data_IF_266790653447
#
_entry.id   IF_266790653447
#
_cell.length_a   1.000
_cell.length_b   1.000
_cell.length_c   1.000
_cell.angle_alpha   90.00
_cell.angle_beta   90.00
_cell.angle_gamma   90.00
#
_symmetry.space_group_name_H-M   'P 1'
#
loop_
_entity.id
_entity.type
_entity.pdbx_description
1 polymer ?
#
# COMPACT_ATOMS: atom_id res chain seq x y z
N UNK A 1 37.55 -10.30 -16.40
CA UNK A 1 37.05 -8.80 -16.37
C UNK A 1 35.59 -9.11 -15.45
N UNK A 2 34.83 -10.23 -15.83
CA UNK A 2 33.46 -10.31 -14.55
C UNK A 2 33.47 -10.42 -12.96
N UNK A 3 34.23 -11.01 -12.56
CA UNK A 3 34.16 -12.09 -11.26
C UNK A 3 34.54 -10.85 -10.20
N UNK A 4 35.98 -9.80 -10.74
CA UNK A 4 35.92 -8.53 -9.55
C UNK A 4 35.07 -7.78 -9.80
N UNK A 5 33.86 -7.11 -11.26
CA UNK A 5 32.73 -6.22 -11.06
C UNK A 5 31.56 -6.96 -10.07
N UNK A 6 31.55 -8.01 -10.17
CA UNK A 6 30.66 -8.91 -9.26
C UNK A 6 30.74 -8.64 -7.86
N UNK A 7 31.93 -9.19 -7.61
CA UNK A 7 32.07 -9.16 -5.92
C UNK A 7 32.32 -7.57 -5.57
N UNK A 8 32.27 -6.58 -5.85
CA UNK A 8 32.65 -4.79 -5.76
C UNK A 8 31.38 -4.88 -5.70
N UNK A 9 30.38 -5.03 -6.31
CA UNK A 9 28.65 -4.74 -6.32
C UNK A 9 27.91 -5.60 -4.94
N UNK A 10 28.82 -6.25 -4.85
CA UNK A 10 28.11 -8.10 -3.58
C UNK A 10 28.81 -6.54 -2.14
N UNK A 11 30.38 -6.40 -2.48
CA UNK A 11 30.77 -5.58 -0.86
C UNK A 11 29.67 -4.38 -1.06
N UNK A 12 29.35 -3.45 -2.06
CA UNK A 12 28.88 -2.05 -1.55
C UNK A 12 27.49 -2.50 -1.22
N UNK A 13 26.86 -3.45 -1.82
CA UNK A 13 25.82 -3.86 -0.97
C UNK A 13 25.91 -4.25 0.03
N UNK A 14 26.81 -4.62 1.24
CA UNK A 14 26.60 -5.37 1.80
C UNK A 14 26.70 -4.27 3.16
N UNK A 15 28.04 -3.18 2.62
CA UNK A 15 28.27 -2.18 3.13
C UNK A 15 26.84 -1.35 3.18
N UNK A 16 26.25 -0.89 2.34
CA UNK A 16 25.07 -0.26 2.26
C UNK A 16 24.14 -1.11 3.42
N UNK A 17 23.90 -2.46 3.77
CA UNK A 17 23.26 -3.05 4.17
C UNK A 17 23.46 -2.73 6.14
N UNK A 18 25.01 -2.32 6.44
CA UNK A 18 25.28 -2.23 7.43
C UNK A 18 25.41 -0.54 7.74
N UNK A 19 25.78 -0.24 7.41
CA UNK A 19 24.96 1.83 7.21
C UNK A 19 23.86 2.01 7.67
N UNK A 20 23.11 1.16 6.87
CA UNK A 20 21.60 1.19 6.86
C UNK A 20 21.47 0.25 8.19
N UNK A 21 21.49 -0.43 8.81
CA UNK A 21 21.22 -0.87 9.73
C UNK A 21 21.73 -0.26 11.17
N UNK A 22 22.96 0.39 10.84
CA UNK A 22 23.65 1.36 11.94
C UNK A 22 22.82 2.68 11.69
N UNK A 23 22.57 3.39 11.23
CA UNK A 23 21.51 4.53 10.83
C UNK A 23 20.13 4.28 11.32
N UNK A 24 19.87 3.22 11.68
CA UNK A 24 18.23 2.56 11.55
C UNK A 24 18.70 2.46 13.21
N UNK A 25 19.48 1.67 13.83
CA UNK A 25 20.12 1.59 15.36
C UNK A 25 19.98 2.79 15.98
N UNK A 26 20.85 3.58 15.29
CA UNK A 26 21.03 4.92 15.98
C UNK A 26 19.84 6.04 15.57
N UNK A 27 18.96 6.31 14.71
CA UNK A 27 17.56 6.94 14.85
C UNK A 27 16.54 5.99 15.96
N UNK A 28 16.52 4.75 16.02
CA UNK A 28 16.02 4.13 17.41
C UNK A 28 16.53 4.81 18.47
N UNK A 29 17.45 4.47 18.67
CA UNK A 29 18.14 4.65 20.08
C UNK A 29 18.05 6.22 20.94
N UNK A 30 18.47 7.19 19.60
CA UNK A 30 18.28 8.36 19.48
C UNK A 30 16.66 9.68 19.28
N UNK A 31 15.68 8.52 18.81
CA UNK A 31 14.68 8.82 18.23
C UNK A 31 13.46 8.61 18.99
N UNK A 32 13.56 8.57 20.60
CA UNK A 32 12.81 8.58 20.99
C UNK A 32 11.89 9.85 20.88
N UNK A 33 11.50 10.85 19.82
CA UNK A 33 10.30 11.85 20.21
C UNK A 33 8.99 11.43 19.32
N UNK A 34 8.71 10.62 18.47
CA UNK A 34 7.21 10.32 18.63
C UNK A 34 7.31 8.58 18.16
N UNK A 35 6.12 8.41 18.53
CA UNK A 35 5.30 6.91 18.20
C UNK A 35 5.64 6.81 16.87
N UNK A 36 4.92 7.19 15.80
CA UNK A 36 5.45 7.55 14.52
C UNK A 36 6.89 6.78 13.68
N UNK A 37 7.87 7.82 14.54
CA UNK A 37 9.11 7.48 14.07
C UNK A 37 10.00 6.47 14.51
N UNK A 38 8.89 5.78 15.55
CA UNK A 38 9.69 4.88 16.40
C UNK A 38 9.16 3.51 15.30
N UNK A 39 8.21 3.50 14.92
CA UNK A 39 7.65 2.27 14.81
C UNK A 39 7.52 2.39 13.32
N UNK A 40 8.14 3.67 12.44
CA UNK A 40 8.55 3.36 11.00
C UNK A 40 9.33 2.43 11.20
N UNK A 41 10.68 2.97 11.89
CA UNK A 41 12.31 2.88 11.97
C UNK A 41 12.20 1.23 12.34
N UNK A 42 10.79 0.26 13.25
CA UNK A 42 10.97 -1.16 13.17
C UNK A 42 10.46 -1.52 12.40
N UNK A 43 9.65 -1.23 11.38
CA UNK A 43 8.69 -1.11 10.34
C UNK A 43 9.99 -1.73 9.10
N UNK A 44 10.84 -0.25 9.02
CA UNK A 44 12.05 -0.62 8.20
C UNK A 44 13.05 -1.64 8.16
N UNK A 45 13.15 -1.66 9.79
CA UNK A 45 14.21 -2.87 10.01
C UNK A 45 13.74 -4.07 9.74
N UNK A 46 12.87 -4.49 10.19
CA UNK A 46 11.80 -5.67 9.93
C UNK A 46 11.35 -6.24 8.30
N UNK A 47 11.47 -5.22 7.42
CA UNK A 47 11.23 -5.04 5.79
C UNK A 47 12.81 -5.74 5.24
N UNK A 48 13.42 -4.58 5.50
CA UNK A 48 15.03 -5.16 5.58
C UNK A 48 15.31 -6.70 5.53
N UNK A 49 14.94 -6.73 6.76
CA UNK A 49 14.97 -8.33 6.84
C UNK A 49 14.83 -9.14 6.53
N UNK A 50 13.34 -9.37 6.10
CA UNK A 50 12.79 -10.34 5.66
C UNK A 50 12.79 -10.24 3.73
N UNK A 51 12.78 -9.19 4.01
CA UNK A 51 13.04 -8.73 2.17
C UNK A 51 14.45 -7.86 1.43
N UNK A 52 15.56 -8.31 1.80
CA UNK A 52 16.46 -8.13 1.46
C UNK A 52 16.72 -7.55 0.23
N UNK A 53 15.94 -8.06 -0.73
CA UNK A 53 16.44 -7.54 -1.98
C UNK A 53 15.17 -6.25 -2.21
N UNK A 54 14.47 -6.28 -1.83
CA UNK A 54 13.68 -5.01 -1.87
C UNK A 54 14.43 -3.88 -1.92
N UNK A 55 13.31 -2.57 -2.40
CA UNK A 55 13.95 -1.45 -2.30
C UNK A 55 13.36 -0.55 -1.68
N UNK A 56 13.73 0.26 -0.64
CA UNK A 56 13.34 1.03 -0.06
C UNK A 56 12.98 2.39 -0.58
N UNK A 57 11.60 2.97 -0.70
CA UNK A 57 11.88 3.96 -1.52
C UNK A 57 11.51 5.60 -0.56
N UNK A 58 11.99 6.37 -0.74
CA UNK A 58 11.61 7.88 -0.21
C UNK A 58 10.33 8.15 0.29
N UNK A 59 9.67 7.85 -0.71
CA UNK A 59 7.83 8.44 -0.88
C UNK A 59 7.12 7.56 -1.20
N UNK A 60 5.71 7.30 -0.57
CA UNK A 60 4.59 6.43 -1.88
C UNK A 60 4.61 6.74 -3.10
N UNK A 61 4.36 8.02 -3.35
CA UNK A 61 4.47 7.90 -4.96
C UNK A 61 5.80 7.76 -5.71
N UNK A 62 6.85 8.30 -5.46
CA UNK A 62 8.60 7.38 -5.74
C UNK A 62 7.97 5.48 -5.89
N UNK A 63 7.44 4.68 -5.10
CA UNK A 63 7.16 3.65 -4.70
C UNK A 63 5.82 3.17 -6.18
N UNK A 64 4.90 3.89 -5.77
CA UNK A 64 3.89 3.99 -7.12
C UNK A 64 3.83 3.87 -8.37
N UNK A 65 4.65 5.09 -8.66
CA UNK A 65 5.42 5.10 -10.11
C UNK A 65 5.58 4.26 -10.79
N UNK A 66 6.73 3.24 -10.36
CA UNK A 66 7.11 1.74 -10.68
C UNK A 66 6.17 1.21 -10.64
N UNK A 67 4.62 1.03 -10.19
CA UNK A 67 3.83 -0.15 -10.59
C UNK A 67 3.47 0.01 -11.88
N UNK A 68 3.80 1.03 -12.90
CA UNK A 68 3.67 1.05 -14.44
C UNK A 68 4.08 -0.39 -15.03
N UNK A 69 5.59 -0.60 -14.48
CA UNK A 69 6.82 -1.45 -15.31
C UNK A 69 6.24 -3.13 -14.64
N UNK A 70 4.92 -3.06 -13.45
CA UNK A 70 4.25 -4.06 -12.98
C UNK A 70 3.31 -4.56 -13.69
N UNK A 71 2.63 -3.66 -13.93
CA UNK A 71 1.27 -3.64 -15.13
C UNK A 71 1.75 -4.38 -16.24
N UNK A 72 2.80 -4.83 -16.64
CA UNK A 72 3.49 -5.06 -18.28
C UNK A 72 2.60 -4.14 -19.47
N UNK A 73 1.89 -2.90 -19.43
CA UNK A 73 1.58 -2.30 -20.46
C UNK A 73 0.14 -3.02 -20.25
N UNK A 74 -0.51 -3.13 -19.16
CA UNK A 74 -1.95 -3.67 -19.32
C UNK A 74 -2.95 -2.57 -19.11
N UNK A 75 -4.63 -2.81 -19.58
CA UNK A 75 -5.38 -1.96 -18.45
C UNK A 75 -5.25 -2.16 -17.21
N UNK A 76 -6.20 -1.32 -16.57
CA UNK A 76 -6.14 -1.73 -14.99
C UNK A 76 -7.18 -1.17 -14.22
N UNK A 77 -7.88 -1.46 -13.50
CA UNK A 77 -8.78 -0.60 -12.31
C UNK A 77 -8.14 -0.43 -11.00
N UNK A 78 -8.37 0.87 -10.70
CA UNK A 78 -7.78 0.76 -9.19
C UNK A 78 -8.98 1.03 -8.26
N UNK A 79 -8.52 0.81 -7.05
CA UNK A 79 -9.58 -0.08 -5.98
C UNK A 79 -8.75 0.92 -4.86
N UNK A 80 -9.46 2.07 -4.03
CA UNK A 80 -9.10 2.77 -2.89
C UNK A 80 -9.69 2.63 -1.57
N UNK A 81 -9.32 2.09 -0.80
CA UNK A 81 -10.30 1.58 0.35
C UNK A 81 -9.81 2.98 1.53
N UNK A 82 -10.42 3.58 2.03
CA UNK A 82 -10.38 4.42 2.62
C UNK A 82 -9.19 5.92 1.93
N UNK A 83 -10.52 6.89 1.85
CA UNK A 83 -10.14 8.17 0.52
C UNK A 83 -9.61 9.34 0.87
N UNK A 84 -10.55 9.18 2.03
CA UNK A 84 -10.10 11.20 2.86
C UNK A 84 -10.86 11.98 2.00
N UNK A 85 -9.63 12.66 1.48
CA UNK A 85 -9.17 14.14 0.99
C UNK A 85 -9.18 13.39 -0.54
N UNK A 86 -8.63 12.14 -0.83
CA UNK A 86 -8.40 11.83 -2.13
C UNK A 86 -7.09 12.30 -2.61
N UNK A 87 -5.84 12.11 -2.05
CA UNK A 87 -4.82 12.58 -2.13
C UNK A 87 -4.42 11.02 -2.91
N UNK A 88 -4.61 10.20 -2.23
CA UNK A 88 -3.61 9.21 -3.37
C UNK A 88 -4.98 9.20 -4.56
N UNK A 89 -6.31 9.16 -4.49
CA UNK A 89 -6.64 9.49 -6.24
C UNK A 89 -6.07 10.42 -6.73
N UNK A 90 -5.81 11.76 -6.42
CA UNK A 90 -5.25 12.28 -7.14
C UNK A 90 -4.03 12.10 -7.64
N UNK A 91 -2.89 11.81 -6.74
CA UNK A 91 -1.70 11.19 -7.48
C UNK A 91 -1.94 10.38 -8.57
N UNK A 92 -2.61 9.44 -8.21
CA UNK A 92 -2.56 7.75 -9.27
C UNK A 92 -3.29 8.55 -10.73
N UNK A 93 -4.38 9.28 -10.62
CA UNK A 93 -4.66 9.86 -12.11
C UNK A 93 -3.33 10.52 -12.73
N UNK A 94 -2.56 11.01 -12.25
CA UNK A 94 -0.96 11.46 -12.53
C UNK A 94 -0.17 10.79 -12.70
N UNK A 95 -0.23 9.34 -12.54
CA UNK A 95 0.64 8.73 -12.71
C UNK A 95 1.07 8.39 -14.57
N UNK A 96 1.95 7.80 -14.83
CA UNK A 96 2.80 7.85 -16.33
C UNK A 96 1.83 6.79 -17.09
N UNK A 97 0.92 5.99 -15.88
CA UNK A 97 0.70 5.00 -16.36
C UNK A 97 -0.97 5.36 -16.17
N UNK A 98 -1.14 6.21 -16.00
CA UNK A 98 -2.61 6.91 -15.41
C UNK A 98 -3.83 6.78 -16.81
N UNK A 99 -2.96 6.76 -17.96
CA UNK A 99 -4.20 6.48 -19.37
C UNK A 99 -4.51 5.52 -19.42
N UNK A 100 -3.98 4.07 -19.00
CA UNK A 100 -3.96 3.08 -19.13
C UNK A 100 -5.32 2.85 -17.97
N UNK A 101 -5.68 3.23 -16.82
CA UNK A 101 -6.91 3.51 -16.30
C UNK A 101 -8.19 2.96 -16.82
N UNK A 102 -8.80 2.31 -16.43
CA UNK A 102 -10.61 2.12 -16.70
C UNK A 102 -11.57 2.57 -16.04
N UNK A 103 -11.01 2.84 -14.61
CA UNK A 103 -12.20 3.35 -13.47
C UNK A 103 -11.09 3.18 -12.39
N UNK A 104 -11.23 4.56 -11.35
CA UNK A 104 -10.92 4.61 -10.15
C UNK A 104 -12.15 4.13 -9.08
N UNK A 105 -12.49 3.45 -7.87
CA UNK A 105 -13.19 3.07 -6.82
C UNK A 105 -12.97 3.46 -6.21
N UNK A 106 -13.34 4.66 -5.17
CA UNK A 106 -12.83 4.61 -3.67
C UNK A 106 -14.13 4.24 -2.83
N UNK A 107 -13.75 4.31 -1.50
CA UNK A 107 -14.79 3.40 -0.65
C UNK A 107 -14.51 4.08 0.32
N UNK A 108 -15.17 4.90 0.94
CA UNK A 108 -15.35 5.47 2.25
C UNK A 108 -16.43 6.17 2.92
N UNK A 109 -16.27 6.46 3.74
CA UNK A 109 -17.92 6.87 4.72
C UNK A 109 -18.04 8.32 4.34
N UNK A 110 -16.57 8.79 4.25
CA UNK A 110 -16.17 10.36 4.87
C UNK A 110 -16.75 11.12 5.86
N UNK A 111 -16.92 10.35 7.00
CA UNK A 111 -16.59 10.47 8.31
C UNK A 111 -15.87 10.34 8.96
N UNK A 112 -14.88 9.72 8.30
CA UNK A 112 -13.41 9.76 9.36
C UNK A 112 -13.32 8.70 10.14
N UNK A 113 -12.50 8.46 11.12
CA UNK A 113 -12.25 7.24 11.88
C UNK A 113 -13.51 7.03 12.72
N UNK A 114 -14.15 5.62 12.80
CA UNK A 114 -15.34 5.12 13.59
C UNK A 114 -14.96 5.22 15.22
N UNK A 115 -13.67 5.33 15.73
CA UNK A 115 -12.81 5.28 17.06
C UNK A 115 -11.71 5.76 16.66
N UNK A 116 -11.37 6.05 17.94
CA UNK A 116 -9.92 6.96 18.12
C UNK A 116 -8.54 5.38 17.58
N UNK A 117 -7.41 5.96 16.89
CA UNK A 117 -6.84 5.09 16.36
C UNK A 117 -5.40 5.99 16.55
N UNK A 118 -4.12 5.36 17.01
CA UNK A 118 -3.13 5.79 17.55
C UNK A 118 -3.40 6.73 18.52
N UNK A 119 -2.69 8.53 18.08
CA UNK A 119 -2.88 9.43 19.26
C UNK A 119 -3.61 10.45 18.25
N UNK A 120 -4.52 9.66 17.13
CA UNK A 120 -5.67 10.56 16.40
C UNK A 120 -7.09 9.90 17.29
N UNK A 121 -8.17 10.85 17.43
CA UNK A 121 -9.60 11.13 17.61
C UNK A 121 -10.42 10.28 16.70
N UNK A 122 -11.54 9.75 17.17
CA UNK A 122 -13.11 9.80 16.45
C UNK A 122 -12.89 10.93 15.72
N UNK A 123 -13.37 10.32 14.07
CA UNK A 123 -13.74 11.76 13.38
C UNK A 123 -12.40 12.33 12.68
N UNK A 124 -11.08 11.88 13.09
CA UNK A 124 -10.18 12.24 11.95
C UNK A 124 -10.32 11.94 11.01
N UNK A 125 -9.96 12.41 9.88
CA UNK A 125 -9.67 12.62 8.44
C UNK A 125 -11.26 12.82 7.55
N UNK A 126 -12.44 13.26 8.41
CA UNK A 126 -13.64 13.56 8.11
C UNK A 126 -13.46 14.51 7.06
N UNK A 127 -14.30 14.77 6.11
CA UNK A 127 -14.63 15.58 5.11
C UNK A 127 -16.32 15.91 5.25
N UNK A 128 -16.96 15.59 6.51
CA UNK A 128 -18.27 15.52 6.54
C UNK A 128 -19.41 14.81 5.64
N UNK A 129 -18.95 13.97 5.76
CA UNK A 129 -19.56 13.07 4.42
C UNK A 129 -19.73 13.16 2.76
N UNK A 130 -18.62 14.29 2.53
CA UNK A 130 -18.45 15.07 1.39
C UNK A 130 -17.51 14.36 0.78
N UNK A 131 -17.68 13.37 -0.07
CA UNK A 131 -16.41 12.89 -1.25
C UNK A 131 -15.83 14.10 -1.63
N UNK A 132 -14.27 14.09 -2.21
CA UNK A 132 -13.40 15.28 -3.01
C UNK A 132 -13.84 15.58 -4.02
N UNK A 133 -13.83 16.56 -4.40
CA UNK A 133 -14.08 17.23 -5.78
C UNK A 133 -13.06 16.97 -6.71
N UNK A 134 -12.63 15.85 -7.41
CA UNK A 134 -12.05 15.53 -8.02
C UNK A 134 -12.77 15.31 -9.46
N UNK A 135 -12.23 16.27 -10.70
CA UNK A 135 -12.99 16.55 -11.50
C UNK A 135 -12.69 14.72 -13.26
N UNK A 136 -13.04 14.08 -12.96
CA UNK A 136 -12.50 12.64 -14.19
C UNK A 136 -13.64 12.10 -14.22
N UNK A 137 -14.07 11.49 -15.26
CA UNK A 137 -14.95 10.39 -15.50
C UNK A 137 -14.88 8.93 -15.44
N UNK A 138 -13.43 8.66 -14.52
CA UNK A 138 -12.97 7.58 -14.18
C UNK A 138 -13.08 7.27 -12.87
N UNK A 139 -13.85 8.26 -12.22
CA UNK A 139 -13.71 8.43 -10.39
C UNK A 139 -15.35 7.59 -9.96
N UNK A 140 -15.54 6.74 -9.35
CA UNK A 140 -16.69 6.59 -8.73
C UNK A 140 -16.55 6.18 -6.95
N UNK A 141 -17.21 6.92 -6.77
CA UNK A 141 -17.12 7.05 -5.25
C UNK A 141 -18.33 5.79 -4.46
N UNK A 142 -17.88 5.14 -3.27
CA UNK A 142 -18.77 4.14 -2.81
C UNK A 142 -18.66 4.64 -1.60
N UNK A 143 -20.06 5.90 -1.54
CA UNK A 143 -19.87 6.12 -0.22
C UNK A 143 -20.72 5.33 0.77
N UNK A 144 -20.13 4.89 2.05
CA UNK A 144 -20.88 4.16 3.05
C UNK A 144 -19.92 2.94 3.60
N UNK A 145 -19.90 2.28 4.74
CA UNK A 145 -19.14 0.97 5.40
C UNK A 145 -18.73 0.53 4.19
N UNK A 146 -17.45 -0.05 4.52
CA UNK A 146 -17.27 -1.43 3.62
C UNK A 146 -17.61 -2.31 3.81
N UNK A 147 -18.25 -3.16 4.49
CA UNK A 147 -18.92 -3.74 4.76
C UNK A 147 -20.18 -3.81 3.75
N UNK A 148 -20.43 -2.87 3.34
CA UNK A 148 -22.14 -2.30 2.46
C UNK A 148 -22.01 -2.32 1.00
N UNK A 149 -20.52 -1.87 1.16
CA UNK A 149 -20.33 -1.26 -0.55
C UNK A 149 -19.19 -1.75 -1.05
N UNK A 150 -18.20 -3.01 -0.57
CA UNK A 150 -17.31 -3.40 -1.13
C UNK A 150 -18.05 -4.59 -2.07
N UNK A 151 -19.19 -5.08 -2.25
CA UNK A 151 -19.73 -6.19 -2.66
C UNK A 151 -19.63 -5.45 -4.39
N UNK A 152 -19.50 -4.19 -4.43
CA UNK A 152 -19.54 -4.18 -5.60
C UNK A 152 -18.49 -4.37 -6.66
N UNK A 153 -17.59 -4.55 -6.23
CA UNK A 153 -16.52 -5.27 -6.52
C UNK A 153 -16.96 -6.58 -7.25
N UNK A 154 -17.60 -7.41 -7.00
CA UNK A 154 -17.90 -8.45 -7.51
C UNK A 154 -18.41 -8.14 -9.10
N UNK A 155 -19.15 -7.54 -9.59
CA UNK A 155 -19.67 -6.97 -10.62
C UNK A 155 -18.31 -6.24 -11.35
N UNK A 156 -17.29 -5.69 -11.18
CA UNK A 156 -15.92 -5.43 -12.17
C UNK A 156 -14.64 -6.71 -11.98
N UNK A 157 -15.01 -8.12 -11.30
CA UNK A 157 -14.35 -9.24 -11.41
C UNK A 157 -14.11 -9.63 -12.75
N UNK A 158 -15.30 -9.79 -13.30
CA UNK A 158 -15.37 -10.34 -14.88
C UNK A 158 -14.93 -9.85 -16.14
N UNK A 159 -13.77 -8.63 -15.84
CA UNK A 159 -13.60 -7.72 -16.10
C UNK A 159 -11.41 -8.56 -16.53
N UNK A 160 -11.34 -8.83 -17.40
CA UNK A 160 -9.86 -9.63 -17.59
C UNK A 160 -8.82 -8.06 -18.06
N UNK A 161 -9.00 -7.44 -16.52
CA UNK A 161 -7.91 -6.63 -16.52
C UNK A 161 -7.06 -6.30 -14.89
N UNK A 162 -5.70 -6.06 -14.98
CA UNK A 162 -4.98 -5.87 -13.46
C UNK A 162 -5.83 -5.09 -12.52
N UNK A 163 -5.76 -5.56 -11.49
CA UNK A 163 -6.14 -4.52 -10.33
C UNK A 163 -4.90 -3.95 -9.26
N UNK A 164 -5.01 -2.57 -9.52
CA UNK A 164 -4.13 -1.96 -8.12
C UNK A 164 -5.32 -1.66 -6.64
N UNK A 165 -4.93 -2.13 -6.04
CA UNK A 165 -5.34 -1.89 -4.70
C UNK A 165 -5.06 -1.41 -3.75
N UNK A 166 -5.53 -0.49 -3.12
CA UNK A 166 -4.55 0.75 -2.03
C UNK A 166 -5.66 0.12 -0.90
N UNK A 167 -4.92 0.22 0.39
CA UNK A 167 -5.58 -0.28 2.00
C UNK A 167 -4.73 1.00 2.09
N UNK A 168 -6.21 1.95 3.05
CA UNK A 168 -5.56 2.99 3.37
C UNK A 168 -6.56 3.34 4.27
N UNK A 169 -7.27 2.31 5.69
CA UNK A 169 -7.81 2.39 6.44
C UNK A 169 -7.96 2.36 8.14
N UNK A 170 -6.79 2.36 8.24
CA UNK A 170 -5.96 2.47 9.69
C UNK A 170 -6.08 1.40 10.62
N UNK A 171 -7.80 0.53 10.19
CA UNK A 171 -8.17 -0.17 11.17
C UNK A 171 -8.19 -1.67 10.64
N UNK A 172 -7.51 -2.64 11.16
CA UNK A 172 -8.03 -3.82 11.00
C UNK A 172 -9.30 -4.41 10.35
N UNK A 173 -10.17 -4.13 11.59
CA UNK A 173 -11.92 -4.56 10.89
C UNK A 173 -12.22 -3.94 9.39
N UNK A 174 -11.58 -3.17 9.05
CA UNK A 174 -11.98 -2.41 7.71
C UNK A 174 -11.12 -2.98 6.35
N UNK A 175 -10.05 -3.22 6.67
CA UNK A 175 -9.14 -3.86 5.62
C UNK A 175 -8.97 -5.03 5.52
N UNK A 176 -9.54 -6.19 6.81
CA UNK A 176 -10.31 -7.17 6.57
C UNK A 176 -11.50 -8.04 5.98
N UNK A 177 -12.27 -6.39 6.37
CA UNK A 177 -13.44 -6.74 5.34
C UNK A 177 -13.65 -6.67 3.79
N UNK A 178 -12.41 -5.89 3.77
CA UNK A 178 -12.18 -5.51 2.31
C UNK A 178 -11.50 -6.36 1.36
N UNK A 179 -10.53 -7.15 2.05
CA UNK A 179 -9.72 -8.04 2.05
C UNK A 179 -10.47 -9.45 1.36
N UNK A 180 -11.24 -9.45 2.71
CA UNK A 180 -12.43 -10.52 2.23
C UNK A 180 -13.24 -10.74 0.84
N UNK A 181 -13.35 -9.65 0.57
CA UNK A 181 -14.07 -9.77 -0.73
C UNK A 181 -12.94 -9.64 -2.00
N UNK A 182 -11.82 -8.77 -2.24
CA UNK A 182 -11.01 -8.57 -3.16
C UNK A 182 -10.14 -9.80 -3.29
N UNK A 183 -9.99 -10.62 -2.36
CA UNK A 183 -9.24 -11.68 -2.49
C UNK A 183 -9.30 -12.35 -3.65
N UNK A 184 -10.95 -12.68 -3.50
CA UNK A 184 -12.02 -14.01 -4.52
C UNK A 184 -11.53 -12.99 -6.03
N UNK A 185 -10.82 -12.13 -6.41
CA UNK A 185 -10.65 -11.58 -7.37
C UNK A 185 -9.33 -11.23 -8.10
N UNK A 186 -8.23 -11.06 -6.95
CA UNK A 186 -7.38 -11.20 -7.43
C UNK A 186 -6.45 -12.15 -8.40
N UNK A 187 -5.89 -11.65 -9.52
CA UNK A 187 -5.21 -12.60 -10.08
C UNK A 187 -3.95 -12.32 -9.86
N UNK A 188 -2.65 -13.50 -10.72
CA UNK A 188 -1.24 -12.89 -11.08
C UNK A 188 -1.46 -11.47 -12.26
N UNK A 189 -0.26 -10.74 -11.74
CA UNK A 189 -0.11 -9.11 -12.03
C UNK A 189 -0.58 -8.15 -11.01
N UNK A 190 -1.86 -8.50 -10.29
CA UNK A 190 -2.34 -7.74 -9.58
C UNK A 190 -1.37 -6.85 -8.70
N UNK A 191 -1.61 -5.39 -8.45
CA UNK A 191 -0.95 -4.96 -7.16
C UNK A 191 -1.81 -4.65 -6.45
N UNK A 192 -0.82 -4.76 -4.77
CA UNK A 192 -1.77 -4.50 -3.67
C UNK A 192 -0.32 -3.28 -2.91
N UNK A 193 -1.30 -2.45 -2.34
CA UNK A 193 -0.52 -1.35 -1.40
C UNK A 193 -1.37 -1.29 -0.07
N UNK A 194 -0.45 -1.32 0.99
CA UNK A 194 -0.45 -1.27 2.40
C UNK A 194 -0.18 -0.01 2.63
N UNK A 195 -0.82 1.35 3.31
CA UNK A 195 -0.19 2.70 3.58
C UNK A 195 0.44 2.27 4.80
N UNK A 196 -0.22 2.19 5.83
CA UNK A 196 0.51 2.33 7.50
C UNK A 196 0.39 1.02 7.37
N UNK A 197 1.47 0.23 6.91
CA UNK A 197 1.62 -1.32 7.21
C UNK A 197 2.91 -1.32 8.39
N UNK A 198 3.43 0.49 8.76
CA UNK A 198 3.97 0.43 9.89
C UNK A 198 3.09 -0.09 11.44
N UNK A 199 1.72 0.03 11.25
CA UNK A 199 1.01 0.36 12.65
C UNK A 199 0.82 -1.17 12.68
N UNK A 200 0.02 -1.27 13.80
CA UNK A 200 0.05 -2.46 14.88
C UNK A 200 -1.18 -3.54 13.43
N UNK A 201 -2.35 -2.88 13.47
CA UNK A 201 -4.07 -3.35 12.67
C UNK A 201 -3.42 -3.58 11.49
N UNK A 202 -2.52 -2.94 10.14
CA UNK A 202 -1.83 -2.96 8.91
C UNK A 202 -1.52 -4.59 9.21
N UNK A 203 -0.42 -4.24 9.99
CA UNK A 203 1.14 -5.32 9.94
C UNK A 203 0.44 -6.52 10.73
N UNK A 204 -0.61 -6.91 11.26
CA UNK A 204 -1.20 -8.12 11.72
C UNK A 204 -2.22 -8.29 10.41
N UNK A 205 -2.59 -7.66 9.37
CA UNK A 205 -3.86 -8.22 8.47
C UNK A 205 -2.61 -8.53 7.21
N UNK A 206 -1.63 -7.82 6.79
CA UNK A 206 -0.36 -8.42 6.18
C UNK A 206 0.45 -9.80 6.31
N UNK A 207 0.31 -9.96 7.74
CA UNK A 207 1.23 -11.41 8.08
C UNK A 207 -0.23 -12.06 8.14
N UNK A 208 -1.03 -12.42 8.20
CA UNK A 208 -2.32 -13.08 8.25
C UNK A 208 -2.57 -13.40 6.91
N UNK A 209 -2.58 -11.80 5.24
CA UNK A 209 -2.47 -12.98 4.20
C UNK A 209 -1.23 -13.91 3.59
N UNK A 210 -0.09 -13.27 4.30
CA UNK A 210 1.17 -13.68 3.89
C UNK A 210 0.79 -15.45 4.81
N UNK A 211 0.32 -15.90 5.29
CA UNK A 211 0.63 -17.11 6.42
C UNK A 211 -0.62 -17.38 5.69
N UNK A 212 -1.19 -17.22 5.54
CA UNK A 212 -2.65 -18.01 5.26
C UNK A 212 -2.18 -18.17 3.31
N UNK A 213 -1.31 -18.28 2.67
CA UNK A 213 -1.14 -18.43 1.16
C UNK A 213 -2.00 -18.40 0.21
N UNK A 214 -3.31 -17.85 0.23
CA UNK A 214 -4.38 -17.89 -0.72
C UNK A 214 -3.87 -17.21 -2.07
N UNK A 215 -2.99 -15.83 -1.56
CA UNK A 215 -2.14 -15.91 -3.13
C UNK A 215 -0.62 -15.56 -2.52
N UNK A 216 -0.01 -15.72 -3.79
CA UNK A 216 1.03 -16.05 -3.97
C UNK A 216 1.84 -14.40 -3.83
N UNK A 217 2.45 -13.51 -2.95
CA UNK A 217 3.37 -12.36 -2.93
C UNK A 217 4.66 -11.92 -3.34
N UNK A 218 4.84 -10.95 -4.06
CA UNK A 218 5.98 -10.74 -4.37
C UNK A 218 6.39 -9.02 -3.85
N UNK A 219 7.29 -9.04 -3.14
CA UNK A 219 7.05 -7.72 -2.44
C UNK A 219 7.87 -6.78 -4.11
N UNK A 220 7.33 -5.76 -4.49
CA UNK A 220 7.62 -4.38 -5.45
C UNK A 220 8.87 -3.83 -4.63
N UNK A 221 8.06 -3.27 -3.33
CA UNK A 221 9.43 -2.59 -2.17
C UNK A 221 8.15 -1.97 -1.42
N UNK A 222 8.96 -1.05 -0.39
CA UNK A 222 8.25 -0.10 0.61
C UNK A 222 8.39 0.72 0.71
N UNK A 223 8.19 1.83 1.41
CA UNK A 223 8.53 2.87 2.62
C UNK A 223 9.04 2.63 3.37
N UNK A 224 8.97 4.00 4.14
CA UNK A 224 8.97 4.40 5.81
C UNK A 224 7.35 3.78 6.85
N UNK A 225 6.39 3.89 5.84
CA UNK A 225 5.19 3.83 6.40
C UNK A 225 4.39 2.26 5.81
N UNK A 226 4.71 2.38 4.27
CA UNK A 226 3.98 1.09 3.19
C UNK A 226 4.06 0.40 2.72
N UNK A 227 4.12 -0.89 2.05
CA UNK A 227 4.54 -1.81 1.64
C UNK A 227 3.16 -1.58 0.45
N UNK A 228 4.29 -2.44 -0.64
CA UNK A 228 3.17 -2.97 -2.08
C UNK A 228 4.46 -4.03 -2.24
N UNK A 229 2.92 -5.28 -3.13
CA UNK A 229 3.42 -6.44 -3.46
C UNK A 229 2.83 -6.58 -4.79
N UNK A 230 2.98 -7.07 -5.86
CA UNK A 230 2.56 -7.81 -6.96
C UNK A 230 2.06 -9.41 -6.77
N UNK A 231 0.76 -9.82 -6.77
CA UNK A 231 0.33 -11.32 -7.02
C UNK A 231 1.32 -12.04 -8.13
N UNK A 232 1.41 -12.99 -7.88
CA UNK A 232 2.50 -13.99 -8.68
C UNK A 232 1.38 -15.35 -8.92
N UNK A 233 1.69 -16.08 -9.58
CA UNK A 233 1.09 -17.27 -10.20
C UNK A 233 1.49 -18.45 -9.28
#
# INVERSE_FOLDING_TARGET
MSTQMTMRLTWQKRLKRILFSILIKRLFLEGGKSRVTRLSAEFVFRMHAKYPSAELFHSREKLWNTFGKHLSQQQWIGFEFGVASGDATKTFLKMPYAEKCLGWHGFDTFMGLPSEWGDLPKGAFSTDGVPPQIKSDLLKWHIGRIEDTCTTINSLSNLDKNFIVIFDFDLYTATKAAWDVVVNHLKSGDIIYFDEAYEADEDQIINEIIESRQVNLEVIGYTTMGIAFQIKS
#
